data_IF_058115313954
#
_entry.id   IF_058115313954
#
_cell.length_a   1.000
_cell.length_b   1.000
_cell.length_c   1.000
_cell.angle_alpha   90.00
_cell.angle_beta   90.00
_cell.angle_gamma   90.00
#
_symmetry.space_group_name_H-M   'P 1'
#
loop_
_entity.id
_entity.type
_entity.pdbx_description
1 polymer ?
#
# COMPACT_ATOMS: atom_id res chain seq x y z
N UNK A 1 30.37 -20.52 -6.54
CA UNK A 1 29.00 -21.02 -6.22
C UNK A 1 27.80 -19.28 -7.04
N UNK A 2 27.28 -19.94 -7.55
CA UNK A 2 26.03 -19.32 -7.83
C UNK A 2 25.46 -18.98 -6.62
N UNK A 3 24.96 -17.04 -6.39
CA UNK A 3 24.08 -16.41 -5.06
C UNK A 3 22.94 -16.04 -5.90
N UNK A 4 21.87 -17.83 -6.08
CA UNK A 4 20.64 -16.94 -5.94
C UNK A 4 20.17 -15.40 -5.79
N UNK A 5 19.38 -14.89 -6.28
CA UNK A 5 18.44 -13.27 -6.53
C UNK A 5 17.38 -13.92 -5.15
N UNK A 6 17.51 -13.39 -4.34
CA UNK A 6 16.53 -13.01 -3.07
C UNK A 6 16.20 -11.60 -2.19
N UNK A 7 16.07 -11.02 -2.65
CA UNK A 7 15.85 -9.62 -2.17
C UNK A 7 15.77 -9.60 -0.61
N UNK A 8 16.89 -9.42 0.46
CA UNK A 8 16.56 -9.50 1.47
C UNK A 8 16.16 -7.80 1.12
N UNK A 9 14.81 -7.07 1.52
CA UNK A 9 14.86 -5.98 1.69
C UNK A 9 15.33 -5.40 3.28
N UNK A 10 16.77 -4.42 2.85
CA UNK A 10 17.27 -4.76 4.25
C UNK A 10 16.42 -4.07 5.25
N UNK A 11 16.69 -4.73 6.62
CA UNK A 11 15.66 -4.75 7.61
C UNK A 11 15.63 -3.04 8.43
N UNK A 12 16.20 -2.29 7.98
CA UNK A 12 16.33 -0.64 8.14
C UNK A 12 15.24 0.07 7.31
N UNK A 13 15.14 -0.60 5.45
CA UNK A 13 14.54 -0.31 4.53
C UNK A 13 12.93 -0.42 5.47
N UNK A 14 12.58 -1.42 5.40
CA UNK A 14 10.91 -2.28 6.09
C UNK A 14 11.11 -1.46 7.14
N UNK A 15 11.58 -1.08 8.44
CA UNK A 15 11.51 0.15 9.68
C UNK A 15 11.31 1.71 8.84
N UNK A 16 11.84 1.58 7.89
CA UNK A 16 11.75 3.19 7.48
C UNK A 16 10.41 3.24 6.61
N UNK A 17 10.00 1.82 6.50
CA UNK A 17 8.60 1.85 5.39
C UNK A 17 7.42 2.22 6.65
N UNK A 18 7.48 1.33 7.98
CA UNK A 18 6.67 1.35 8.88
C UNK A 18 6.59 2.55 9.32
N UNK A 19 7.63 3.52 9.71
CA UNK A 19 7.58 4.94 10.51
C UNK A 19 6.39 5.74 9.37
N UNK A 20 7.45 5.66 7.85
CA UNK A 20 6.40 6.49 7.09
C UNK A 20 4.48 5.99 7.01
N UNK A 21 4.75 5.15 6.77
CA UNK A 21 3.54 4.42 7.17
C UNK A 21 2.30 5.07 7.85
N UNK A 22 2.97 4.86 9.38
CA UNK A 22 2.35 5.08 10.30
C UNK A 22 2.54 6.83 10.78
N UNK A 23 3.01 7.67 9.91
CA UNK A 23 3.27 9.02 9.96
C UNK A 23 2.01 9.88 8.34
N UNK A 24 1.71 9.18 8.25
CA UNK A 24 0.70 9.48 6.95
C UNK A 24 -0.29 8.79 6.56
N UNK A 25 -0.26 7.61 7.25
CA UNK A 25 -1.95 7.09 7.00
C UNK A 25 -2.67 6.65 9.07
N UNK A 26 -1.60 6.74 9.75
CA UNK A 26 -2.03 6.81 11.13
C UNK A 26 -3.59 6.62 11.74
N UNK A 27 -4.08 8.25 11.58
CA UNK A 27 -5.58 8.24 11.87
C UNK A 27 -6.39 7.01 11.44
N UNK A 28 -6.47 7.05 9.71
CA UNK A 28 -7.09 6.09 9.10
C UNK A 28 -6.82 4.52 9.38
N UNK A 29 -5.52 4.36 9.58
CA UNK A 29 -4.92 3.02 10.40
C UNK A 29 -6.10 2.73 11.86
N UNK A 30 -5.83 4.14 12.60
CA UNK A 30 -6.36 3.49 14.02
C UNK A 30 -8.30 3.25 13.71
N UNK A 31 -8.74 4.26 12.92
CA UNK A 31 -9.84 4.22 12.72
C UNK A 31 -10.60 2.58 11.97
N UNK A 32 -9.87 2.56 10.94
CA UNK A 32 -9.89 0.65 10.38
C UNK A 32 -9.83 -0.53 11.54
N UNK A 33 -8.50 -0.17 12.29
CA UNK A 33 -8.44 -0.85 13.42
C UNK A 33 -9.30 -1.28 14.63
N UNK A 34 -10.21 -0.42 15.12
CA UNK A 34 -10.91 -0.07 15.38
C UNK A 34 -12.34 -1.51 14.88
N UNK A 35 -12.80 -1.97 13.72
CA UNK A 35 -13.57 -2.44 13.38
C UNK A 35 -12.93 -3.74 12.63
N UNK A 36 -12.00 -3.53 12.09
CA UNK A 36 -11.28 -5.15 11.76
C UNK A 36 -10.35 -6.04 12.76
N UNK A 37 -10.56 -7.12 12.20
CA UNK A 37 -9.79 -8.25 13.15
C UNK A 37 -8.60 -8.24 12.83
N UNK A 38 -7.95 -7.16 12.92
CA UNK A 38 -6.18 -7.15 12.41
C UNK A 38 -5.76 -5.76 13.57
N UNK A 39 -4.58 -6.07 14.51
CA UNK A 39 -4.00 -4.97 15.65
C UNK A 39 -3.20 -3.98 13.88
N UNK A 40 -3.69 -2.54 14.82
CA UNK A 40 -2.57 -2.16 14.56
C UNK A 40 -1.46 -1.99 13.71
N UNK A 41 -0.62 -2.79 14.78
CA UNK A 41 0.60 -2.58 14.24
C UNK A 41 0.90 -3.98 13.20
N UNK A 42 0.06 -4.71 12.89
CA UNK A 42 -0.13 -5.62 11.38
C UNK A 42 -0.70 -4.57 10.37
N UNK A 43 -1.42 -3.94 10.87
CA UNK A 43 -1.92 -3.43 9.73
C UNK A 43 -1.04 -2.19 8.96
N UNK A 44 0.00 -1.69 9.81
CA UNK A 44 1.28 -1.10 9.44
C UNK A 44 2.47 -1.67 8.85
N UNK A 45 2.35 -2.91 9.22
CA UNK A 45 3.59 -3.93 8.74
C UNK A 45 2.99 -4.28 7.26
N UNK A 46 1.96 -4.27 7.29
CA UNK A 46 1.24 -5.18 5.89
C UNK A 46 1.24 -3.83 4.90
N UNK A 47 0.90 -2.18 5.33
CA UNK A 47 0.68 -1.10 4.17
C UNK A 47 1.93 -1.25 3.95
N UNK A 48 3.28 -1.17 5.16
CA UNK A 48 5.37 -0.80 4.94
C UNK A 48 5.20 -2.41 3.77
N UNK A 49 5.00 -3.31 3.83
CA UNK A 49 5.31 -4.23 2.58
C UNK A 49 4.25 -4.09 1.01
N UNK A 50 3.20 -3.11 1.45
CA UNK A 50 2.39 -2.63 0.14
C UNK A 50 3.71 -1.42 -0.63
N UNK A 51 3.80 -0.72 0.15
CA UNK A 51 4.64 1.02 -0.12
C UNK A 51 5.80 -0.02 -1.01
N UNK A 52 6.50 -0.83 -0.02
CA UNK A 52 8.06 -1.56 -0.66
C UNK A 52 7.31 -2.03 -1.86
N UNK A 53 6.57 -3.12 -2.18
CA UNK A 53 6.34 -3.98 -2.87
C UNK A 53 5.54 -2.90 -4.39
N UNK A 54 5.30 -1.67 -4.18
CA UNK A 54 4.52 -0.93 -5.28
C UNK A 54 5.83 -0.11 -5.52
N UNK A 55 6.81 0.51 -5.10
CA UNK A 55 8.21 0.85 -5.30
C UNK A 55 8.39 -0.11 -6.38
N UNK A 56 9.17 -1.28 -5.95
CA UNK A 56 9.77 -2.07 -6.67
C UNK A 56 8.78 -2.59 -8.38
N UNK A 57 7.63 -2.34 -8.52
CA UNK A 57 7.19 -2.09 -9.70
C UNK A 57 7.65 -0.59 -10.21
N UNK A 58 8.03 0.29 -9.56
CA UNK A 58 7.97 1.57 -10.42
C UNK A 58 6.78 2.08 -10.78
N UNK A 59 6.41 3.81 -10.82
CA UNK A 59 5.43 4.25 -11.39
C UNK A 59 5.35 4.01 -12.89
N UNK A 60 5.90 3.84 -13.74
CA UNK A 60 5.40 3.11 -15.25
C UNK A 60 4.93 1.94 -14.77
N UNK A 61 5.18 0.96 -14.30
CA UNK A 61 4.32 0.10 -14.08
C UNK A 61 3.72 -0.28 -13.32
N UNK A 62 3.27 0.35 -12.48
CA UNK A 62 1.97 0.74 -11.84
C UNK A 62 0.72 1.67 -12.81
N UNK A 63 1.38 2.82 -13.54
CA UNK A 63 0.59 3.44 -14.17
C UNK A 63 0.25 2.58 -15.24
N UNK A 64 0.66 1.23 -16.35
CA UNK A 64 0.27 0.86 -17.10
C UNK A 64 -0.87 -0.37 -16.86
N UNK A 65 -0.87 -0.34 -15.39
CA UNK A 65 -1.95 -1.38 -14.71
C UNK A 65 -3.28 -0.79 -14.47
N UNK A 66 -3.17 0.85 -14.30
CA UNK A 66 -4.61 1.69 -13.64
C UNK A 66 -4.71 3.53 -13.96
N UNK A 67 -5.35 3.18 -13.42
CA UNK A 67 -6.02 4.83 -13.49
C UNK A 67 -4.97 5.67 -12.20
N UNK A 68 -4.49 7.11 -12.40
CA UNK A 68 -3.88 7.82 -11.41
C UNK A 68 -4.83 8.71 -11.02
N UNK A 69 -5.65 8.90 -9.85
CA UNK A 69 -6.44 9.72 -10.19
C UNK A 69 -5.88 11.00 -9.14
N UNK A 70 -5.06 11.07 -8.32
CA UNK A 70 -4.22 12.16 -8.10
C UNK A 70 -2.73 12.23 -8.09
N UNK A 71 -1.54 13.53 -7.70
CA UNK A 71 -0.48 12.88 -7.94
C UNK A 71 0.10 14.48 -7.51
N UNK A 72 0.99 14.47 -6.60
CA UNK A 72 1.72 14.94 -5.32
C UNK A 72 3.00 14.83 -5.76
N UNK A 73 4.00 15.84 -5.08
CA UNK A 73 5.46 15.10 -5.20
C UNK A 73 5.72 14.41 -3.56
N UNK A 74 4.15 14.05 -2.72
CA UNK A 74 4.47 13.37 -1.34
C UNK A 74 3.60 12.38 -1.73
N UNK A 75 2.60 12.25 -2.62
CA UNK A 75 2.06 10.99 -2.89
C UNK A 75 1.27 11.05 -4.36
N UNK A 76 1.74 9.55 -4.83
CA UNK A 76 0.57 9.14 -6.22
C UNK A 76 -0.49 8.15 -5.58
N UNK A 77 -1.93 8.77 -5.68
CA UNK A 77 -3.24 8.01 -5.79
C UNK A 77 -3.36 7.15 -6.94
N UNK A 78 -3.63 5.47 -6.56
CA UNK A 78 -4.09 5.09 -7.93
C UNK A 78 -5.31 4.27 -7.81
N UNK A 79 -6.23 4.07 -8.86
CA UNK A 79 -7.05 2.95 -8.82
C UNK A 79 -6.38 1.49 -9.69
N UNK A 80 -5.73 0.36 -9.36
CA UNK A 80 -5.04 -0.10 -10.45
C UNK A 80 -6.17 -0.82 -10.69
N UNK A 81 -6.23 -1.77 -12.11
CA UNK A 81 -7.16 -2.89 -12.88
C UNK A 81 -7.76 -3.88 -11.89
N UNK A 82 -6.75 -4.11 -10.87
CA UNK A 82 -6.86 -5.26 -9.87
C UNK A 82 -5.70 -6.24 -9.91
N UNK A 83 -5.43 -6.58 -9.04
CA UNK A 83 -4.53 -8.50 -8.97
C UNK A 83 -3.82 -7.66 -8.09
N UNK A 84 -3.31 -6.17 -7.84
CA UNK A 84 -1.92 -6.05 -6.85
C UNK A 84 -2.22 -6.70 -5.16
N UNK A 85 -3.11 -6.81 -4.77
CA UNK A 85 -3.37 -7.23 -4.10
C UNK A 85 -3.83 -8.51 -3.38
N UNK A 86 -4.23 -9.62 -4.11
CA UNK A 86 -4.00 -10.70 -4.63
C UNK A 86 -2.51 -11.26 -4.71
N UNK A 87 -1.47 -10.39 -5.37
CA UNK A 87 -0.32 -10.68 -5.25
C UNK A 87 0.73 -10.75 -4.17
N UNK A 88 0.23 -9.51 -3.66
CA UNK A 88 0.65 -9.03 -2.33
C UNK A 88 0.36 -10.11 -1.02
N UNK A 89 -0.74 -10.65 -1.43
CA UNK A 89 -1.76 -11.71 -0.51
C UNK A 89 -0.96 -13.10 -0.67
N UNK A 90 -0.51 -13.52 -1.81
CA UNK A 90 0.26 -14.76 -2.47
C UNK A 90 1.91 -14.58 -2.18
N UNK A 91 2.49 -13.68 -2.01
CA UNK A 91 3.84 -12.97 -2.17
C UNK A 91 4.03 -13.20 -0.37
N UNK A 92 3.19 -12.00 0.33
CA UNK A 92 3.87 -12.01 1.77
C UNK A 92 2.83 -12.72 2.42
N UNK A 93 2.06 -13.59 2.08
CA UNK A 93 1.58 -14.62 3.05
C UNK A 93 0.03 -14.02 3.66
N UNK A 94 -0.69 -12.78 3.03
CA UNK A 94 -1.18 -12.16 3.88
C UNK A 94 -2.68 -13.01 4.63
N UNK A 95 -2.73 -13.09 5.77
CA UNK A 95 -4.03 -13.36 6.05
C UNK A 95 -5.34 -12.49 5.33
N UNK A 96 -6.59 -12.79 4.91
CA UNK A 96 -7.84 -12.49 4.53
C UNK A 96 -8.20 -11.07 4.87
N UNK A 97 -8.15 -10.89 6.30
CA UNK A 97 -8.69 -9.76 6.87
C UNK A 97 -6.99 -8.48 6.99
N UNK A 98 -5.92 -9.39 6.80
CA UNK A 98 -4.83 -8.21 6.83
C UNK A 98 -5.20 -7.73 5.49
N UNK A 99 -5.20 -8.15 4.42
CA UNK A 99 -5.02 -7.47 3.26
C UNK A 99 -6.65 -6.56 3.01
N UNK A 100 -7.60 -7.50 3.49
CA UNK A 100 -8.43 -6.49 3.14
C UNK A 100 -8.76 -5.21 4.17
N UNK A 101 -8.20 -5.19 5.41
CA UNK A 101 -8.07 -3.94 5.91
C UNK A 101 -7.06 -3.14 5.58
N UNK A 102 -6.10 -3.35 4.69
CA UNK A 102 -5.01 -2.44 4.44
C UNK A 102 -5.45 -1.91 2.98
N UNK A 103 -5.85 -2.73 2.33
CA UNK A 103 -6.82 -2.14 0.80
C UNK A 103 -8.17 -1.11 1.45
N UNK A 104 -8.51 -1.31 2.62
CA UNK A 104 -9.51 -0.40 2.98
C UNK A 104 -9.35 0.99 3.30
N UNK A 105 -7.69 1.04 4.10
CA UNK A 105 -7.03 2.26 4.56
C UNK A 105 -6.70 3.12 2.96
N UNK A 106 -6.45 2.08 2.00
CA UNK A 106 -5.65 3.12 0.83
C UNK A 106 -7.36 3.86 -0.06
N UNK A 107 -8.48 3.03 0.21
CA UNK A 107 -9.75 3.18 -0.46
C UNK A 107 -10.03 4.34 0.26
N UNK A 108 -10.38 4.42 1.47
CA UNK A 108 -10.59 6.10 2.12
C UNK A 108 -10.16 7.02 1.60
N UNK A 109 -8.77 7.24 1.18
CA UNK A 109 -8.01 8.28 1.13
C UNK A 109 -8.02 8.34 -0.32
N UNK A 110 -8.60 7.55 -1.45
CA UNK A 110 -8.49 7.83 -2.73
C UNK A 110 -10.30 8.21 -2.56
N UNK A 111 -11.17 7.74 -1.88
CA UNK A 111 -12.58 8.29 -1.65
C UNK A 111 -12.79 9.47 -1.21
N UNK A 112 -12.04 10.00 -0.52
CA UNK A 112 -11.86 11.27 0.22
C UNK A 112 -11.69 12.21 -1.13
N UNK A 113 -10.79 12.07 -1.92
CA UNK A 113 -10.18 12.77 -3.12
C UNK A 113 -11.32 12.64 -4.39
N UNK A 114 -11.57 11.50 -4.77
CA UNK A 114 -12.13 11.44 -6.21
C UNK A 114 -13.62 11.12 -5.56
N UNK A 115 -14.17 11.54 -4.48
CA UNK A 115 -15.72 11.31 -4.37
C UNK A 115 -16.26 9.91 -4.05
N UNK A 116 -17.25 9.38 -3.98
CA UNK A 116 -17.93 8.43 -3.88
C UNK A 116 -17.97 7.64 -5.27
N UNK A 117 -16.95 6.55 -5.40
CA UNK A 117 -16.36 5.88 -6.31
C UNK A 117 -17.77 4.94 -6.86
N UNK A 118 -18.02 4.76 -7.95
CA UNK A 118 -19.31 4.50 -8.85
C UNK A 118 -19.07 2.95 -8.68
N UNK A 119 -20.05 2.11 -8.47
CA UNK A 119 -19.97 0.60 -8.01
C UNK A 119 -19.13 -0.45 -9.02
N UNK A 120 -18.52 0.02 -9.85
CA UNK A 120 -18.12 -0.80 -11.07
C UNK A 120 -16.11 -0.70 -10.98
N UNK A 121 -15.75 0.30 -9.95
CA UNK A 121 -14.41 0.54 -9.26
C UNK A 121 -14.17 -0.39 -7.90
N UNK A 122 -15.13 -1.16 -7.20
CA UNK A 122 -15.15 -1.90 -6.36
C UNK A 122 -13.98 -2.69 -6.68
N UNK A 123 -14.15 -3.35 -7.84
CA UNK A 123 -13.19 -4.40 -8.37
C UNK A 123 -11.85 -4.37 -8.47
N UNK A 124 -12.14 -2.35 -8.77
CA UNK A 124 -10.35 -1.99 -8.52
C UNK A 124 -9.71 -1.65 -7.16
N UNK A 125 -8.21 -2.28 -7.58
CA UNK A 125 -7.52 -2.39 -6.16
C UNK A 125 -6.60 -1.02 -5.73
N UNK A 126 -7.33 -0.22 -4.22
CA UNK A 126 -6.73 1.43 -4.21
C UNK A 126 -5.58 0.72 -3.93
N UNK A 127 -4.45 2.09 -4.21
CA UNK A 127 -3.33 2.05 -4.08
C UNK A 127 -2.82 3.26 -4.23
N UNK A 128 -2.16 3.73 -2.84
CA UNK A 128 -1.84 5.32 -2.17
C UNK A 128 -0.19 4.90 -2.21
N UNK A 129 0.78 5.27 -3.19
CA UNK A 129 2.40 5.07 -3.10
C UNK A 129 2.24 6.74 -2.07
N UNK A 130 3.30 6.40 -1.59
CA UNK A 130 3.93 7.61 -0.50
C UNK A 130 5.21 7.66 -1.00
N UNK A 131 5.63 9.06 -1.65
CA UNK A 131 6.90 8.83 -2.96
C UNK A 131 8.23 10.13 -1.12
N UNK A 132 7.63 10.62 -0.51
CA UNK A 132 8.38 10.73 0.59
C UNK A 132 9.16 9.55 1.36
N UNK A 133 10.53 9.02 0.50
CA UNK A 133 10.99 8.41 1.44
C UNK A 133 12.62 8.89 1.18
N UNK A 134 12.80 10.06 1.55
CA UNK A 134 14.48 10.76 1.84
C UNK A 134 14.91 9.84 2.66
N UNK A 135 16.20 9.32 2.42
CA UNK A 135 17.43 9.33 3.47
C UNK A 135 17.23 10.01 4.51
N UNK A 136 17.32 10.22 5.39
CA UNK A 136 17.57 11.09 6.57
C UNK A 136 19.48 11.29 6.21
N UNK A 137 19.92 12.47 6.25
CA UNK A 137 20.78 13.77 5.88
C UNK A 137 21.93 12.32 6.58
#
# INVERSE_FOLDING_TARGET
MQITHNQQVEFDEFSRACDLVEGYFGETIDEIALHAPVSRRQLVAVLARAQLSGRQLAIEGLTEEGEVVYQSNDETLLWLDGGFWNDMRGRHHLEPDEGRAAREVHRRLIEAIDGDVPYYNRERDPFVLIEQFDPYE
#
